data_IF_038198388930
#
_entry.id   IF_038198388930
#
_cell.length_a   1.000
_cell.length_b   1.000
_cell.length_c   1.000
_cell.angle_alpha   90.00
_cell.angle_beta   90.00
_cell.angle_gamma   90.00
#
_symmetry.space_group_name_H-M   'P 1'
#
loop_
_entity.id
_entity.type
_entity.pdbx_description
1 polymer ?
#
# COMPACT_ATOMS: atom_id res chain seq x y z
N UNK A 1 -39.74 28.98 40.58
CA UNK A 1 -39.43 27.49 39.88
C UNK A 1 -38.51 27.91 38.93
N UNK A 2 -37.39 27.70 39.05
CA UNK A 2 -36.35 28.38 38.48
C UNK A 2 -35.74 26.64 37.77
N UNK A 3 -35.45 27.24 36.53
CA UNK A 3 -34.46 25.99 35.35
C UNK A 3 -33.05 26.45 35.58
N UNK A 4 -32.13 26.48 36.20
CA UNK A 4 -30.29 26.33 35.87
C UNK A 4 -30.51 24.73 34.98
N UNK A 5 -29.70 25.01 33.92
CA UNK A 5 -29.37 23.60 33.23
C UNK A 5 -28.70 24.25 31.73
N UNK A 6 -27.39 23.89 31.84
CA UNK A 6 -26.40 23.77 30.97
C UNK A 6 -25.72 24.44 30.14
N UNK A 7 -24.41 25.27 30.12
CA UNK A 7 -24.11 25.85 29.29
C UNK A 7 -22.90 24.71 29.20
N UNK A 8 -22.02 24.19 27.98
CA UNK A 8 -20.55 23.94 28.04
C UNK A 8 -19.72 24.62 27.90
N UNK A 9 -18.86 23.71 29.20
CA UNK A 9 -17.25 24.66 29.22
C UNK A 9 -16.61 24.40 28.15
N UNK A 10 -16.33 26.25 27.50
CA UNK A 10 -15.78 25.97 26.27
C UNK A 10 -14.00 26.10 27.18
N UNK A 11 -12.78 25.41 26.73
CA UNK A 11 -11.83 25.24 26.49
C UNK A 11 -10.77 26.63 27.12
N UNK A 12 -10.08 26.79 27.76
CA UNK A 12 -9.13 27.97 28.18
C UNK A 12 -8.39 28.28 27.15
N UNK A 13 -7.98 27.54 26.57
CA UNK A 13 -7.47 27.98 25.41
C UNK A 13 -7.12 28.76 23.86
N UNK A 14 -8.27 29.01 23.93
CA UNK A 14 -8.85 29.61 22.65
C UNK A 14 -9.14 31.12 22.69
N UNK A 15 -8.93 31.41 24.27
CA UNK A 15 -8.54 33.02 24.59
C UNK A 15 -8.09 33.57 24.00
N UNK A 16 -6.73 32.78 24.51
CA UNK A 16 -5.24 33.53 24.20
C UNK A 16 -4.75 33.94 22.94
N UNK A 17 -5.26 33.28 22.06
CA UNK A 17 -4.93 33.19 20.97
C UNK A 17 -5.51 34.70 19.87
N UNK A 18 -6.64 35.08 20.54
CA UNK A 18 -7.40 36.31 19.66
C UNK A 18 -6.43 37.76 20.08
N UNK A 19 -6.10 37.47 21.45
CA UNK A 19 -5.24 38.76 21.96
C UNK A 19 -3.78 38.76 21.25
N UNK A 20 -3.13 38.43 20.47
CA UNK A 20 -1.51 38.43 19.67
C UNK A 20 -1.47 39.17 18.47
N UNK A 21 -3.19 38.96 17.88
CA UNK A 21 -2.90 39.45 16.00
C UNK A 21 -3.78 40.70 16.30
N UNK A 22 -3.04 42.27 16.53
CA UNK A 22 -3.85 43.16 16.24
C UNK A 22 -4.45 43.34 14.68
N UNK A 23 -5.44 42.48 14.28
CA UNK A 23 -6.15 42.67 12.91
C UNK A 23 -7.21 43.72 13.09
N UNK A 24 -7.57 45.09 12.71
CA UNK A 24 -8.55 45.95 13.07
C UNK A 24 -10.02 45.61 11.47
N UNK A 25 -10.68 44.65 12.35
CA UNK A 25 -11.87 44.16 11.34
C UNK A 25 -12.71 45.76 11.19
N UNK A 26 -13.04 46.27 10.32
CA UNK A 26 -13.64 47.02 9.88
C UNK A 26 -14.92 46.75 9.06
N UNK A 27 -16.42 46.77 10.25
CA UNK A 27 -17.38 46.54 9.52
C UNK A 27 -17.78 46.83 8.70
N UNK A 28 -17.77 46.61 6.97
CA UNK A 28 -18.38 46.90 6.32
C UNK A 28 -20.17 46.30 5.86
N UNK A 29 -21.32 47.28 6.12
CA UNK A 29 -22.46 46.57 6.33
C UNK A 29 -23.06 46.49 4.86
N UNK A 30 -23.35 44.89 4.71
CA UNK A 30 -24.07 44.33 3.82
C UNK A 30 -25.16 44.22 3.75
N UNK A 31 -25.99 45.24 2.42
CA UNK A 31 -27.62 45.65 2.68
C UNK A 31 -28.12 44.61 1.84
N UNK A 32 -28.73 43.70 2.18
CA UNK A 32 -29.69 42.17 1.43
C UNK A 32 -30.35 43.13 0.82
N UNK A 33 -30.30 42.22 -0.58
CA UNK A 33 -31.12 43.03 -1.73
C UNK A 33 -31.77 41.31 -1.83
N UNK A 34 -33.33 41.52 -2.23
CA UNK A 34 -34.70 40.07 -2.30
C UNK A 34 -33.69 39.85 -4.21
N UNK A 35 -34.20 38.56 -4.14
CA UNK A 35 -33.95 37.51 -4.99
C UNK A 35 -34.61 37.67 -6.44
N UNK A 36 -34.40 37.98 -7.75
CA UNK A 36 -35.07 38.32 -8.60
C UNK A 36 -35.68 37.03 -9.34
N UNK A 37 -36.79 36.77 -9.61
CA UNK A 37 -37.48 35.91 -10.29
C UNK A 37 -36.99 35.86 -11.61
N UNK A 38 -36.77 34.88 -13.10
CA UNK A 38 -36.74 34.61 -13.92
C UNK A 38 -35.71 34.51 -14.80
N UNK A 39 -35.32 33.12 -15.47
CA UNK A 39 -34.59 33.15 -16.53
C UNK A 39 -34.94 31.39 -16.88
N UNK A 40 -36.41 30.94 -17.72
CA UNK A 40 -36.12 29.59 -17.94
C UNK A 40 -35.45 29.16 -18.83
N UNK A 41 -34.50 28.21 -19.02
CA UNK A 41 -33.73 27.48 -20.14
C UNK A 41 -34.65 26.49 -20.49
N UNK A 42 -34.58 26.16 -21.85
CA UNK A 42 -35.33 25.45 -22.08
C UNK A 42 -34.49 23.96 -22.44
N UNK A 43 -35.19 22.61 -21.45
CA UNK A 43 -33.90 21.52 -21.74
C UNK A 43 -34.89 20.57 -22.73
N UNK A 44 -34.23 20.61 -23.91
CA UNK A 44 -35.03 19.80 -24.77
C UNK A 44 -34.59 18.01 -24.78
N UNK A 45 -35.85 17.39 -24.52
CA UNK A 45 -36.67 16.08 -24.32
C UNK A 45 -36.17 15.32 -25.67
N UNK A 46 -34.96 14.69 -25.79
CA UNK A 46 -34.51 13.81 -27.20
C UNK A 46 -35.56 12.42 -26.40
N UNK A 47 -36.56 12.13 -27.10
CA UNK A 47 -37.77 10.85 -27.24
C UNK A 47 -37.11 9.65 -28.19
N UNK A 48 -37.17 8.82 -27.34
CA UNK A 48 -36.61 7.38 -27.97
C UNK A 48 -37.33 6.33 -29.06
N UNK A 49 -37.32 6.98 -30.12
CA UNK A 49 -38.28 5.94 -31.08
C UNK A 49 -37.41 6.12 -32.32
N UNK A 50 -36.37 5.22 -32.68
CA UNK A 50 -36.25 4.42 -33.73
C UNK A 50 -35.91 3.13 -33.73
N UNK A 51 -36.91 2.02 -34.83
CA UNK A 51 -37.09 0.93 -34.50
C UNK A 51 -35.34 0.61 -35.32
N UNK A 52 -34.92 -0.18 -35.39
CA UNK A 52 -33.91 -1.54 -36.16
C UNK A 52 -35.10 -2.30 -37.04
N UNK A 53 -35.04 -2.05 -38.52
CA UNK A 53 -35.15 -3.26 -39.00
C UNK A 53 -34.32 -4.11 -38.97
N UNK A 54 -34.36 -5.67 -38.99
CA UNK A 54 -33.43 -6.92 -39.05
C UNK A 54 -33.46 -6.80 -40.52
N UNK A 55 -32.18 -7.79 -40.89
CA UNK A 55 -31.73 -8.05 -42.13
C UNK A 55 -31.84 -9.52 -41.93
N UNK A 56 -32.56 -10.71 -42.27
CA UNK A 56 -32.32 -12.23 -42.61
C UNK A 56 -31.60 -12.06 -43.85
N UNK A 57 -30.14 -13.08 -43.77
CA UNK A 57 -30.13 -13.80 -44.69
C UNK A 57 -29.44 -15.14 -44.34
N UNK A 58 -30.27 -16.23 -44.66
CA UNK A 58 -30.35 -17.21 -45.58
C UNK A 58 -29.36 -18.52 -45.19
N UNK A 59 -29.81 -19.89 -44.78
CA UNK A 59 -29.24 -20.65 -45.16
C UNK A 59 -27.68 -20.88 -46.20
N UNK A 60 -26.82 -21.69 -45.85
CA UNK A 60 -26.26 -22.08 -47.08
C UNK A 60 -25.38 -23.43 -46.39
N UNK A 61 -26.19 -25.02 -46.40
CA UNK A 61 -25.66 -26.34 -45.98
C UNK A 61 -24.58 -26.75 -47.16
N UNK A 62 -23.94 -27.20 -47.22
CA UNK A 62 -23.37 -28.06 -48.12
C UNK A 62 -22.40 -29.15 -47.25
N UNK A 63 -23.11 -30.54 -47.18
CA UNK A 63 -22.54 -31.36 -46.84
C UNK A 63 -21.36 -32.10 -48.11
N UNK A 64 -20.34 -32.25 -47.88
CA UNK A 64 -19.79 -33.78 -48.57
C UNK A 64 -18.97 -34.43 -47.69
N UNK A 65 -20.04 -35.76 -47.99
CA UNK A 65 -19.12 -37.33 -47.83
C UNK A 65 -17.97 -37.65 -48.51
N UNK A 66 -16.41 -37.79 -48.00
CA UNK A 66 -16.25 -38.99 -48.81
C UNK A 66 -15.00 -39.53 -47.65
N UNK A 67 -15.13 -40.81 -47.48
CA UNK A 67 -13.91 -42.09 -46.69
C UNK A 67 -13.00 -42.74 -47.36
N UNK A 68 -12.00 -42.64 -46.63
CA UNK A 68 -11.27 -43.44 -47.57
C UNK A 68 -10.86 -44.48 -46.45
N UNK A 69 -10.69 -45.60 -46.75
CA UNK A 69 -10.38 -47.28 -46.37
C UNK A 69 -9.45 -47.61 -45.73
N UNK A 70 -8.78 -48.47 -45.04
CA UNK A 70 -8.03 -48.59 -44.18
C UNK A 70 -6.86 -49.49 -45.55
N UNK A 71 -5.78 -49.36 -45.19
CA UNK A 71 -4.50 -50.59 -45.14
C UNK A 71 -4.14 -51.09 -44.47
N UNK A 72 -3.95 -51.85 -43.53
CA UNK A 72 -3.32 -52.56 -42.80
C UNK A 72 -1.56 -53.10 -43.40
N UNK A 73 -0.76 -52.69 -42.62
CA UNK A 73 0.78 -53.31 -43.00
C UNK A 73 1.30 -53.69 -41.73
N UNK A 74 0.95 -54.36 -41.08
CA UNK A 74 1.94 -55.63 -40.06
C UNK A 74 3.35 -55.37 -40.07
N UNK A 75 4.49 -55.09 -39.66
CA UNK A 75 5.74 -54.72 -39.76
C UNK A 75 6.52 -55.15 -38.03
N UNK A 76 6.65 -56.41 -38.03
CA UNK A 76 7.42 -56.83 -36.56
C UNK A 76 8.44 -56.14 -36.71
N UNK A 77 9.42 -55.15 -35.91
CA UNK A 77 10.49 -54.92 -35.54
C UNK A 77 10.37 -55.55 -33.57
N UNK A 78 11.56 -56.14 -33.45
CA UNK A 78 11.88 -56.77 -32.24
C UNK A 78 12.91 -55.39 -31.79
N UNK A 79 12.73 -54.47 -31.05
CA UNK A 79 13.99 -53.44 -30.58
C UNK A 79 13.76 -54.17 -28.95
N UNK A 80 15.09 -54.46 -28.65
CA UNK A 80 15.62 -55.24 -27.27
C UNK A 80 15.71 -53.78 -26.55
N UNK A 81 14.43 -53.36 -25.54
CA UNK A 81 14.62 -52.40 -24.46
C UNK A 81 15.75 -52.60 -23.35
N UNK A 82 17.04 -51.52 -23.43
CA UNK A 82 17.73 -51.48 -23.03
C UNK A 82 17.20 -49.84 -21.81
N UNK A 83 16.84 -50.70 -20.30
CA UNK A 83 16.16 -50.16 -19.44
C UNK A 83 17.22 -48.80 -18.78
N UNK A 84 17.34 -47.87 -19.33
CA UNK A 84 17.95 -47.00 -18.13
C UNK A 84 17.17 -46.19 -16.98
N UNK A 85 17.49 -46.20 -16.21
CA UNK A 85 17.35 -45.47 -14.98
C UNK A 85 16.93 -44.20 -15.54
N UNK A 86 15.31 -43.72 -15.17
CA UNK A 86 15.19 -42.42 -15.10
C UNK A 86 15.86 -41.52 -14.01
N UNK A 87 17.22 -41.07 -14.43
CA UNK A 87 17.42 -39.97 -13.18
C UNK A 87 16.46 -38.95 -12.72
N UNK A 88 15.40 -39.14 -11.96
CA UNK A 88 15.04 -37.93 -10.86
C UNK A 88 15.56 -36.69 -10.83
N UNK A 89 15.64 -35.64 -12.04
CA UNK A 89 16.64 -34.58 -11.98
C UNK A 89 15.23 -33.37 -11.09
N UNK A 90 15.89 -33.82 -9.85
CA UNK A 90 15.23 -32.26 -8.64
C UNK A 90 15.74 -31.00 -9.17
N UNK A 91 14.77 -30.43 -9.86
CA UNK A 91 14.99 -29.15 -10.42
C UNK A 91 15.49 -28.47 -8.24
N UNK A 92 15.91 -28.12 -8.64
CA UNK A 92 16.54 -27.39 -7.44
C UNK A 92 16.09 -25.74 -8.09
N UNK A 93 15.02 -25.19 -7.24
CA UNK A 93 14.87 -24.15 -7.38
C UNK A 93 16.03 -22.87 -7.15
N UNK A 94 16.08 -22.11 -8.22
CA UNK A 94 17.66 -21.85 -7.85
C UNK A 94 16.99 -20.39 -7.58
N UNK A 95 16.84 -20.14 -6.05
CA UNK A 95 17.03 -19.33 -5.45
C UNK A 95 17.58 -17.74 -5.95
N UNK A 96 16.73 -16.70 -6.43
CA UNK A 96 17.63 -15.19 -6.78
C UNK A 96 18.68 -14.83 -5.65
N UNK A 97 19.84 -14.79 -6.20
CA UNK A 97 20.93 -14.01 -5.27
C UNK A 97 20.38 -13.10 -4.52
N UNK A 98 20.40 -13.44 -2.85
CA UNK A 98 19.84 -12.72 -1.96
C UNK A 98 21.02 -11.50 -2.43
N UNK A 99 20.42 -9.89 -2.02
CA UNK A 99 20.71 -8.70 -2.40
C UNK A 99 21.82 -8.67 -0.80
N UNK A 100 23.03 -8.52 -1.38
CA UNK A 100 23.75 -7.88 -0.16
C UNK A 100 23.86 -6.37 0.60
N UNK A 101 23.11 -5.96 -0.10
CA UNK A 101 22.85 -4.61 0.70
C UNK A 101 21.65 -4.58 1.61
N UNK A 102 22.20 -4.31 2.84
CA UNK A 102 21.42 -4.17 3.61
C UNK A 102 20.36 -3.26 3.36
N UNK A 103 19.35 -3.57 3.96
CA UNK A 103 17.73 -3.04 4.17
C UNK A 103 17.31 -2.23 5.14
N UNK A 104 17.94 -2.65 6.30
CA UNK A 104 17.58 -2.00 7.80
C UNK A 104 19.05 -1.56 7.79
N UNK A 105 19.04 -0.22 8.78
CA UNK A 105 19.96 0.27 9.65
C UNK A 105 19.82 0.56 10.51
N UNK A 106 20.62 -0.01 11.63
CA UNK A 106 20.91 0.59 13.24
C UNK A 106 21.10 2.05 13.34
N UNK A 107 20.15 2.11 14.50
CA UNK A 107 20.17 3.45 15.21
C UNK A 107 21.79 4.38 15.53
N UNK A 108 22.58 3.68 15.68
CA UNK A 108 24.25 3.40 15.53
C UNK A 108 25.08 4.19 14.45
N UNK A 109 24.29 3.15 13.75
CA UNK A 109 24.78 3.23 12.10
C UNK A 109 24.54 4.59 11.52
N UNK A 110 23.25 4.71 11.53
CA UNK A 110 22.87 6.34 11.34
C UNK A 110 22.95 7.26 11.39
N UNK A 111 23.34 7.35 13.26
CA UNK A 111 24.39 8.38 13.82
C UNK A 111 25.85 8.81 13.34
N UNK A 112 26.73 7.08 12.68
CA UNK A 112 27.67 7.33 11.91
C UNK A 112 28.16 7.92 10.43
N UNK A 113 27.02 8.28 10.16
CA UNK A 113 26.50 8.48 8.88
C UNK A 113 25.53 9.76 8.59
N UNK A 114 25.26 10.37 9.88
CA UNK A 114 24.93 11.52 9.58
C UNK A 114 25.12 12.76 8.54
N UNK A 115 26.91 12.90 8.69
CA UNK A 115 27.50 13.52 8.18
C UNK A 115 27.97 12.88 6.57
N UNK A 116 27.52 12.06 6.04
CA UNK A 116 28.01 11.38 4.77
C UNK A 116 27.55 11.74 3.56
N UNK A 117 28.16 12.22 2.89
CA UNK A 117 27.38 13.25 1.69
C UNK A 117 26.48 11.86 0.42
N UNK A 118 27.14 10.72 0.39
CA UNK A 118 26.57 9.82 -0.08
C UNK A 118 25.25 9.30 0.72
N UNK A 119 24.81 9.37 1.81
CA UNK A 119 23.20 9.33 2.62
C UNK A 119 22.35 10.26 2.56
N UNK A 120 21.39 10.02 2.49
CA UNK A 120 19.91 11.17 2.59
C UNK A 120 18.93 10.29 3.14
N UNK A 121 18.40 11.41 4.30
CA UNK A 121 17.74 10.94 4.86
C UNK A 121 16.43 11.61 5.50
N UNK A 122 15.49 10.93 5.27
CA UNK A 122 14.16 10.76 4.89
C UNK A 122 12.98 10.75 5.88
N UNK A 123 12.48 11.55 6.37
CA UNK A 123 11.30 11.47 7.38
C UNK A 123 9.61 11.39 6.58
N UNK A 124 9.56 10.22 7.29
CA UNK A 124 7.62 10.02 6.66
C UNK A 124 6.86 9.96 7.77
N UNK A 125 6.86 11.01 8.64
CA UNK A 125 5.86 11.00 9.88
C UNK A 125 4.59 11.60 9.11
N UNK A 126 3.15 11.06 9.90
CA UNK A 126 2.48 11.46 9.48
C UNK A 126 1.47 12.71 11.05
N UNK A 127 2.03 12.32 12.28
CA UNK A 127 1.54 13.36 13.21
C UNK A 127 1.92 14.76 12.76
N UNK A 128 1.00 15.43 12.74
CA UNK A 128 1.28 16.86 12.56
C UNK A 128 2.26 17.88 13.48
N UNK A 129 3.40 18.47 12.57
CA UNK A 129 4.00 19.18 13.30
C UNK A 129 5.21 18.64 13.83
N UNK A 130 5.44 16.99 13.49
CA UNK A 130 6.26 16.58 14.50
C UNK A 130 8.05 16.59 14.11
N UNK A 131 7.95 16.90 12.49
CA UNK A 131 9.38 17.04 11.91
C UNK A 131 9.81 18.85 12.43
N UNK A 132 8.64 19.17 12.26
CA UNK A 132 9.09 20.96 12.82
C UNK A 132 9.51 20.98 14.27
N UNK A 133 8.73 19.85 15.22
CA UNK A 133 9.07 20.26 16.66
C UNK A 133 10.89 19.09 16.47
N UNK A 134 10.99 19.03 15.64
CA UNK A 134 12.46 18.01 15.88
C UNK A 134 12.58 16.52 14.81
N UNK A 135 13.72 16.74 14.24
CA UNK A 135 14.12 15.49 13.37
C UNK A 135 15.29 14.95 13.25
N UNK A 136 15.91 14.27 12.94
CA UNK A 136 17.13 13.59 12.65
C UNK A 136 17.72 14.81 11.56
N UNK A 137 19.28 15.36 12.13
CA UNK A 137 20.06 15.99 11.31
C UNK A 137 19.86 15.60 10.15
N UNK A 138 20.02 16.40 8.91
CA UNK A 138 20.06 16.16 7.61
C UNK A 138 18.56 15.45 7.35
N UNK A 139 18.01 15.54 8.02
CA UNK A 139 16.56 14.70 6.88
C UNK A 139 15.74 15.52 6.40
N UNK A 140 15.49 14.96 5.34
CA UNK A 140 13.81 15.70 4.74
C UNK A 140 13.00 15.07 4.97
N UNK A 141 11.76 16.41 5.00
CA UNK A 141 10.38 15.83 5.20
C UNK A 141 9.62 15.06 3.95
N UNK A 142 9.19 14.03 3.86
CA UNK A 142 7.86 13.90 3.21
C UNK A 142 6.65 13.55 3.55
N UNK A 143 5.68 13.96 2.97
CA UNK A 143 4.38 14.23 3.11
C UNK A 143 3.52 12.95 2.72
N UNK A 144 2.98 11.56 3.32
CA UNK A 144 2.71 10.67 2.40
C UNK A 144 1.17 11.55 2.00
N UNK A 145 0.26 12.03 2.29
CA UNK A 145 -1.26 12.14 1.60
C UNK A 145 -0.82 13.20 0.12
N UNK A 146 0.64 13.95 0.35
CA UNK A 146 0.61 14.52 -1.10
C UNK A 146 1.84 14.10 -1.78
N UNK A 147 2.96 13.43 -1.40
CA UNK A 147 4.00 13.80 -1.91
C UNK A 147 4.35 11.78 -2.43
N UNK A 148 3.47 10.85 -1.60
CA UNK A 148 3.31 9.70 -2.45
C UNK A 148 2.43 9.06 -2.85
N UNK A 149 1.36 9.84 -2.50
CA UNK A 149 -0.30 10.12 -2.89
C UNK A 149 -0.38 10.73 -4.02
N UNK A 150 -1.32 10.55 -5.34
CA UNK A 150 -1.94 11.74 -5.87
C UNK A 150 -3.39 11.78 -4.97
N UNK A 151 -3.62 12.46 -4.15
CA UNK A 151 -4.93 12.96 -3.40
C UNK A 151 -6.14 13.19 -4.28
N UNK A 152 -6.36 13.51 -5.40
CA UNK A 152 -7.43 13.19 -6.72
C UNK A 152 -7.80 11.97 -7.08
N UNK A 153 -6.93 11.07 -7.63
CA UNK A 153 -7.19 9.85 -7.93
C UNK A 153 -6.73 8.85 -7.12
N UNK A 154 -6.48 9.04 -5.97
CA UNK A 154 -5.93 8.21 -4.91
C UNK A 154 -4.88 6.96 -5.50
N UNK A 155 -4.15 6.93 -6.01
CA UNK A 155 -3.18 6.44 -7.22
C UNK A 155 -1.64 6.82 -6.27
N UNK A 156 -0.54 6.40 -6.54
CA UNK A 156 0.67 6.44 -5.87
C UNK A 156 1.10 7.78 -6.92
N UNK A 157 2.11 8.62 -6.90
CA UNK A 157 2.56 9.62 -7.16
C UNK A 157 2.96 9.42 -8.89
N UNK A 158 3.12 10.34 -9.38
CA UNK A 158 2.99 10.11 -10.76
C UNK A 158 5.17 10.04 -11.28
N UNK A 159 5.50 9.58 -11.43
CA UNK A 159 7.19 9.45 -12.10
C UNK A 159 7.87 10.38 -11.96
N UNK A 160 7.37 11.70 -12.79
CA UNK A 160 7.47 12.72 -13.12
C UNK A 160 7.48 13.57 -11.38
N UNK A 161 6.69 13.29 -10.60
CA UNK A 161 6.51 14.60 -9.68
C UNK A 161 7.19 13.37 -8.68
N UNK A 162 7.82 12.65 -8.60
CA UNK A 162 8.20 11.65 -7.66
C UNK A 162 9.93 12.02 -7.74
N UNK A 163 10.29 11.72 -8.91
CA UNK A 163 11.50 12.68 -9.72
C UNK A 163 12.21 13.82 -9.02
N UNK A 164 10.79 14.39 -9.46
CA UNK A 164 11.32 15.94 -8.54
C UNK A 164 11.48 16.31 -7.67
N UNK A 165 10.81 15.23 -6.86
CA UNK A 165 10.76 15.31 -4.70
C UNK A 165 12.39 14.31 -4.95
N UNK A 166 12.89 13.84 -5.10
CA UNK A 166 13.73 13.00 -4.87
C UNK A 166 14.64 13.82 -4.87
N UNK A 167 14.97 14.62 -6.36
CA UNK A 167 15.64 15.51 -6.46
C UNK A 167 16.10 16.52 -6.08
N UNK A 168 15.07 17.05 -5.48
CA UNK A 168 15.27 18.31 -4.29
C UNK A 168 15.22 18.03 -2.58
N UNK A 169 15.08 16.75 -2.83
CA UNK A 169 15.88 15.89 -0.99
C UNK A 169 17.48 15.66 -1.41
N UNK A 170 17.85 15.42 -2.94
CA UNK A 170 19.27 16.06 -2.52
C UNK A 170 19.83 14.13 -3.15
N UNK A 171 18.57 13.69 -3.76
CA UNK A 171 18.99 11.79 -4.46
C UNK A 171 19.96 12.07 -5.60
N UNK A 172 20.77 11.23 -5.84
CA UNK A 172 21.60 10.84 -7.10
C UNK A 172 21.22 9.74 -7.47
N UNK A 173 21.51 8.80 -8.29
CA UNK A 173 21.61 7.61 -8.82
C UNK A 173 22.20 6.29 -7.43
N UNK A 174 22.96 7.19 -7.40
CA UNK A 174 24.50 6.26 -6.12
C UNK A 174 24.00 6.58 -4.54
N UNK A 175 22.87 7.24 -4.39
CA UNK A 175 22.68 7.72 -3.18
C UNK A 175 22.14 6.46 -2.41
N UNK A 176 22.60 6.24 -1.08
CA UNK A 176 22.05 5.12 0.24
C UNK A 176 21.12 6.20 0.36
N UNK A 177 19.49 5.97 0.66
CA UNK A 177 18.55 6.69 1.29
C UNK A 177 17.93 5.55 2.52
N UNK A 178 17.90 6.37 3.43
CA UNK A 178 17.55 5.83 4.78
C UNK A 178 15.89 6.92 4.95
N UNK A 179 15.16 6.02 5.13
CA UNK A 179 13.67 6.54 5.89
C UNK A 179 13.45 5.95 7.23
N UNK A 180 12.74 7.16 7.66
CA UNK A 180 12.27 7.01 8.83
C UNK A 180 11.22 7.67 9.21
N UNK A 181 10.34 7.16 10.18
CA UNK A 181 8.95 7.76 11.07
C UNK A 181 8.77 7.41 11.97
N UNK A 182 7.30 7.82 12.38
CA UNK A 182 6.54 7.40 13.66
C UNK A 182 5.15 6.26 13.36
N UNK A 183 4.77 5.91 13.74
CA UNK A 183 3.84 4.37 13.76
C UNK A 183 4.45 3.66 13.13
N UNK A 184 5.60 3.12 13.89
CA UNK A 184 6.63 2.16 13.61
C UNK A 184 6.89 1.83 12.51
N UNK A 185 7.27 2.97 11.14
CA UNK A 185 7.97 3.52 10.31
C UNK A 185 6.51 2.70 9.30
N UNK A 186 5.38 2.78 9.69
CA UNK A 186 4.36 2.23 8.46
C UNK A 186 4.15 3.13 6.93
N UNK A 187 4.43 4.19 7.32
CA UNK A 187 4.85 5.47 5.92
C UNK A 187 5.76 5.32 6.01
N UNK A 188 7.29 4.80 5.93
CA UNK A 188 8.52 4.68 6.14
C UNK A 188 8.26 4.01 5.23
N UNK A 189 8.02 2.82 5.36
CA UNK A 189 8.13 1.21 4.86
C UNK A 189 7.17 1.70 3.04
N UNK A 190 6.03 2.36 3.28
CA UNK A 190 5.66 3.02 2.13
C UNK A 190 6.23 3.80 0.98
N UNK A 191 7.11 4.00 1.68
CA UNK A 191 8.17 5.56 0.64
C UNK A 191 9.05 4.49 0.62
N UNK A 192 9.65 2.84 1.26
CA UNK A 192 10.63 2.57 0.94
C UNK A 192 9.94 1.84 -0.43
N UNK A 193 8.72 1.29 -0.58
CA UNK A 193 8.22 0.99 -1.58
C UNK A 193 7.88 1.62 -2.86
N UNK A 194 7.43 3.00 -2.46
CA UNK A 194 7.18 3.73 -3.68
C UNK A 194 8.95 4.04 -4.29
N UNK A 195 9.87 4.37 -3.62
CA UNK A 195 11.33 4.67 -3.96
C UNK A 195 12.21 3.36 -4.75
N UNK A 196 11.54 2.24 -4.37
CA UNK A 196 11.73 1.10 -4.93
C UNK A 196 10.99 0.93 -6.68
N UNK A 197 9.95 1.38 -6.38
CA UNK A 197 8.89 1.58 -7.17
C UNK A 197 9.61 2.04 -8.88
N UNK A 198 10.21 3.16 -8.27
CA UNK A 198 10.76 4.05 -9.42
C UNK A 198 12.19 3.68 -9.32
N UNK A 199 12.64 2.52 -8.99
CA UNK A 199 14.04 2.79 -9.26
C UNK A 199 15.32 2.74 -8.12
N UNK A 200 15.19 3.66 -7.36
CA UNK A 200 15.91 3.77 -6.63
C UNK A 200 16.73 2.28 -5.78
N UNK A 201 17.65 2.06 -6.02
CA UNK A 201 18.53 0.97 -5.54
C UNK A 201 18.99 0.63 -4.39
N UNK A 202 19.55 1.11 -3.90
CA UNK A 202 20.06 1.83 -1.99
C UNK A 202 18.72 2.18 -1.46
N UNK A 203 17.60 1.40 -0.78
CA UNK A 203 17.03 2.02 0.02
C UNK A 203 16.69 1.27 1.34
N UNK A 204 16.78 1.95 2.38
CA UNK A 204 16.91 1.09 3.73
C UNK A 204 16.04 2.14 4.49
N UNK A 205 15.93 1.46 5.65
CA UNK A 205 14.83 1.67 6.76
C UNK A 205 15.65 1.88 8.00
N UNK A 206 15.11 2.63 8.77
CA UNK A 206 15.97 2.65 10.66
C UNK A 206 15.50 2.02 11.22
N UNK A 207 15.76 1.40 11.65
CA UNK A 207 15.06 -0.34 12.70
C UNK A 207 14.82 0.87 13.78
N UNK A 208 13.24 0.35 14.05
CA UNK A 208 12.41 0.98 15.60
C UNK A 208 11.95 2.68 15.13
N UNK A 209 12.78 3.26 13.79
CA UNK A 209 12.24 4.46 13.55
C UNK A 209 12.46 5.61 14.33
N UNK A 210 12.10 6.92 14.25
CA UNK A 210 11.44 7.64 15.24
C UNK A 210 11.70 7.11 16.59
N UNK A 211 11.03 6.52 16.97
CA UNK A 211 10.07 6.47 18.77
C UNK A 211 11.51 5.90 19.27
N UNK A 212 12.56 4.63 18.34
CA UNK A 212 13.78 4.27 19.39
C UNK A 212 14.60 5.49 19.50
N UNK A 213 14.60 6.38 17.79
CA UNK A 213 15.92 6.94 17.55
C UNK A 213 16.01 7.51 19.19
N UNK A 214 14.86 8.21 19.67
CA UNK A 214 14.22 9.22 20.91
C UNK A 214 14.73 8.60 21.71
N UNK A 215 13.95 7.48 22.07
CA UNK A 215 14.25 6.74 23.39
C UNK A 215 15.45 6.44 23.74
N UNK A 216 16.29 5.90 22.66
CA UNK A 216 18.27 6.03 23.08
C UNK A 216 18.69 7.44 23.34
N UNK A 217 17.73 8.39 23.21
CA UNK A 217 18.71 9.65 23.64
C UNK A 217 19.17 10.70 22.72
N UNK A 218 19.18 10.06 21.50
CA UNK A 218 19.78 10.47 20.57
C UNK A 218 19.53 12.02 19.91
N UNK A 219 20.47 13.11 19.37
CA UNK A 219 19.97 13.98 19.05
C UNK A 219 19.19 14.30 17.77
N UNK A 220 18.21 15.36 18.13
CA UNK A 220 16.97 16.12 17.47
C UNK A 220 16.96 17.15 17.12
N UNK A 221 17.02 18.10 15.57
CA UNK A 221 16.66 19.16 15.69
C UNK A 221 15.79 19.68 14.72
N UNK A 222 15.15 21.32 15.35
CA UNK A 222 14.12 21.57 14.59
C UNK A 222 14.62 22.54 13.29
N UNK A 223 16.29 22.33 12.86
CA UNK A 223 16.70 23.35 11.83
C UNK A 223 16.49 21.93 10.49
N UNK A 224 16.11 22.77 9.50
CA UNK A 224 16.00 22.12 7.96
C UNK A 224 17.07 21.51 7.65
N UNK A 225 17.45 20.70 6.84
CA UNK A 225 18.75 21.00 6.38
C UNK A 225 18.76 21.43 5.20
N UNK A 226 19.62 21.88 4.86
CA UNK A 226 20.53 22.69 3.64
C UNK A 226 21.09 21.93 2.55
N UNK A 227 20.06 21.21 1.73
CA UNK A 227 19.99 20.24 0.72
C UNK A 227 20.16 21.25 -0.88
N UNK A 228 21.23 19.74 -1.26
CA UNK A 228 21.57 20.43 -2.78
C UNK A 228 21.18 19.24 -3.60
N UNK A 229 20.49 20.20 -4.74
CA UNK A 229 19.39 19.06 -5.81
C UNK A 229 20.12 18.12 -6.18
N UNK A 230 19.64 16.87 -6.10
CA UNK A 230 20.39 15.94 -6.85
C UNK A 230 20.04 15.45 -8.16
N UNK A 231 20.09 14.44 -8.28
CA UNK A 231 20.27 14.34 -10.14
C UNK A 231 20.27 12.77 -10.62
N UNK A 232 18.89 12.34 -9.65
CA UNK A 232 18.61 11.09 -9.92
C UNK A 232 17.26 10.97 -10.98
N UNK A 233 17.48 9.81 -11.65
CA UNK A 233 16.56 9.58 -12.46
C UNK A 233 15.84 8.51 -12.32
N UNK A 234 14.15 8.57 -12.36
CA UNK A 234 13.38 7.85 -12.09
C UNK A 234 13.10 6.64 -13.40
N UNK A 235 12.78 5.65 -13.22
CA UNK A 235 12.59 4.24 -13.92
C UNK A 235 11.28 4.71 -14.04
N UNK A 236 10.28 4.26 -15.10
CA UNK A 236 8.95 3.57 -15.04
C UNK A 236 8.46 2.67 -13.66
N UNK A 237 7.09 2.88 -13.79
CA UNK A 237 6.95 1.86 -12.06
C UNK A 237 7.15 0.64 -12.42
N UNK A 238 7.77 -0.07 -11.30
CA UNK A 238 7.87 -1.39 -11.52
C UNK A 238 6.12 -1.92 -10.99
N UNK A 239 5.37 -2.22 -12.02
CA UNK A 239 4.57 -2.66 -11.58
C UNK A 239 4.24 -4.32 -11.19
N UNK A 240 5.65 -4.98 -10.97
CA UNK A 240 5.61 -6.23 -10.64
C UNK A 240 5.47 -6.16 -8.67
N UNK A 241 5.91 -5.00 -7.85
CA UNK A 241 5.35 -4.85 -6.78
C UNK A 241 4.24 -4.41 -6.26
N UNK A 242 3.49 -4.00 -7.40
CA UNK A 242 2.01 -3.57 -6.98
C UNK A 242 0.68 -4.68 -7.51
N UNK A 243 -0.04 -5.15 -6.79
CA UNK A 243 -1.52 -5.81 -7.37
C UNK A 243 -2.66 -4.65 -7.00
N UNK A 244 -3.80 -5.46 -7.97
CA UNK A 244 -4.97 -4.40 -8.04
C UNK A 244 -6.04 -5.38 -7.68
N UNK A 245 -7.45 -4.57 -7.79
CA UNK A 245 -8.10 -5.22 -7.25
C UNK A 245 -8.77 -6.30 -8.28
N UNK A 246 -8.10 -6.62 -9.24
CA UNK A 246 -8.78 -7.82 -10.21
C UNK A 246 -7.86 -9.20 -9.55
N UNK A 247 -6.51 -8.86 -9.32
CA UNK A 247 -5.27 -9.83 -8.56
C UNK A 247 -6.14 -10.28 -7.59
N UNK A 248 -6.55 -10.05 -6.93
CA UNK A 248 -6.82 -10.11 -4.85
C UNK A 248 -8.66 -10.77 -5.37
N UNK A 249 -9.40 -10.36 -6.72
CA UNK A 249 -10.33 -10.85 -6.89
C UNK A 249 -10.43 -12.35 -7.44
N UNK A 250 -9.34 -13.10 -8.48
CA UNK A 250 -9.21 -13.91 -8.25
C UNK A 250 -9.10 -15.17 -7.50
N UNK A 251 -7.92 -14.77 -6.52
CA UNK A 251 -7.54 -15.31 -5.00
C UNK A 251 -8.94 -15.99 -4.18
N UNK A 252 -9.68 -14.60 -4.27
CA UNK A 252 -10.84 -14.64 -3.37
C UNK A 252 -11.91 -15.43 -4.21
N UNK A 253 -12.13 -15.39 -5.64
CA UNK A 253 -12.84 -16.41 -6.31
C UNK A 253 -12.02 -17.63 -6.50
N UNK A 254 -10.67 -18.24 -5.89
CA UNK A 254 -10.31 -19.45 -5.83
C UNK A 254 -9.89 -20.12 -7.29
N UNK A 255 -9.95 -18.40 -8.51
CA UNK A 255 -9.36 -19.14 -9.67
C UNK A 255 -7.52 -18.86 -9.83
N UNK A 256 -6.94 -18.16 -8.39
CA UNK A 256 -5.58 -18.20 -8.35
C UNK A 256 -5.57 -19.03 -7.28
N UNK A 257 -4.31 -19.99 -7.48
CA UNK A 257 -4.04 -21.31 -6.07
C UNK A 257 -2.70 -21.28 -6.03
N UNK A 258 -2.06 -20.16 -6.94
CA UNK A 258 -0.93 -19.70 -6.98
C UNK A 258 -0.09 -19.27 -6.15
N UNK A 259 -0.86 -17.47 -5.57
CA UNK A 259 -0.97 -16.57 -5.09
C UNK A 259 -1.13 -16.83 -3.48
N UNK A 260 -0.79 -16.39 -2.72
CA UNK A 260 -1.20 -16.30 -0.86
C UNK A 260 -2.19 -14.61 -0.80
N UNK A 261 -2.94 -15.05 0.10
CA UNK A 261 -3.30 -13.41 0.25
C UNK A 261 -3.16 -13.14 1.80
N UNK A 262 -2.49 -12.11 2.28
CA UNK A 262 -2.01 -11.92 3.73
C UNK A 262 -2.76 -10.56 4.08
N UNK A 263 -3.90 -10.47 5.09
CA UNK A 263 -4.16 -9.55 5.70
C UNK A 263 -3.51 -9.33 7.30
N UNK A 264 -2.97 -7.95 7.48
CA UNK A 264 -2.11 -7.82 7.85
C UNK A 264 -3.04 -6.87 9.83
N UNK A 265 -3.97 -6.21 9.40
CA UNK A 265 -5.21 -6.20 9.91
C UNK A 265 -5.23 -6.58 11.62
N UNK A 266 -6.24 -6.39 12.57
CA UNK A 266 -6.42 -7.22 13.63
C UNK A 266 -6.91 -8.09 13.47
N UNK A 267 -7.08 -9.54 14.55
CA UNK A 267 -7.85 -10.31 13.92
C UNK A 267 -9.25 -9.99 14.36
N UNK A 268 -9.29 -8.85 15.35
CA UNK A 268 -10.98 -8.01 15.21
C UNK A 268 -11.33 -7.66 13.64
N UNK A 269 -10.63 -6.44 13.26
CA UNK A 269 -10.73 -6.45 11.82
C UNK A 269 -10.76 -7.46 10.92
N UNK A 270 -9.89 -8.60 10.68
CA UNK A 270 -10.26 -10.28 9.92
C UNK A 270 -11.29 -10.41 10.48
N UNK A 271 -11.84 -10.69 11.49
CA UNK A 271 -13.15 -11.85 11.78
C UNK A 271 -14.27 -10.66 11.37
N UNK A 272 -14.12 -9.55 11.19
CA UNK A 272 -15.40 -8.58 10.78
C UNK A 272 -16.25 -8.50 12.14
N UNK A 273 -15.58 -8.58 13.66
CA UNK A 273 -15.94 -8.30 15.16
C UNK A 273 -15.81 -6.30 14.63
N UNK A 274 -14.80 -6.11 14.44
CA UNK A 274 -14.60 -4.40 14.45
C UNK A 274 -14.98 -4.03 12.65
N UNK A 275 -14.95 -2.55 12.48
CA UNK A 275 -14.44 -2.10 10.74
C UNK A 275 -13.20 -1.94 11.40
N UNK A 276 -13.05 -0.77 11.78
CA UNK A 276 -11.42 -0.03 12.32
C UNK A 276 -11.08 -0.17 13.59
N UNK A 277 -10.00 0.02 13.67
CA UNK A 277 -9.37 0.22 15.48
C UNK A 277 -10.26 1.32 15.96
N UNK A 278 -10.46 1.41 17.56
CA UNK A 278 -10.70 2.46 18.00
C UNK A 278 -10.08 3.85 17.83
N UNK A 279 -10.59 5.56 17.21
CA UNK A 279 -10.33 6.14 16.90
C UNK A 279 -10.00 6.62 15.21
N UNK A 280 -9.89 5.51 14.67
CA UNK A 280 -9.86 5.33 13.09
C UNK A 280 -11.30 5.54 12.64
N UNK A 281 -11.55 6.80 11.56
CA UNK A 281 -12.72 6.61 10.89
C UNK A 281 -12.98 5.38 10.14
N UNK A 282 -14.36 4.57 9.78
CA UNK A 282 -14.43 3.80 9.03
C UNK A 282 -14.29 4.01 7.97
N UNK A 283 -13.81 3.30 6.46
CA UNK A 283 -13.76 3.91 5.45
C UNK A 283 -14.36 2.80 4.51
N UNK A 284 -14.73 1.48 4.85
CA UNK A 284 -15.37 0.75 4.36
C UNK A 284 -17.26 -0.20 4.83
N UNK A 285 -18.02 -0.37 4.50
CA UNK A 285 -19.38 -0.64 4.14
C UNK A 285 -19.32 -2.28 4.59
N UNK A 286 -18.40 -2.74 4.40
CA UNK A 286 -18.65 -3.98 4.85
C UNK A 286 -17.43 -4.45 5.99
N UNK A 287 -17.80 -4.95 6.68
CA UNK A 287 -16.80 -5.87 7.80
C UNK A 287 -16.02 -6.96 7.35
N UNK A 288 -15.08 -7.64 7.55
CA UNK A 288 -14.47 -9.13 7.64
C UNK A 288 -13.43 -8.84 6.52
N UNK A 289 -13.20 -9.64 5.93
CA UNK A 289 -11.90 -10.15 4.93
C UNK A 289 -12.06 -10.83 3.63
N UNK A 290 -11.01 -10.62 2.87
CA UNK A 290 -11.33 -11.26 1.41
C UNK A 290 -10.92 -12.56 1.35
N UNK A 291 -11.65 -13.41 1.07
CA UNK A 291 -12.09 -15.11 1.24
C UNK A 291 -10.50 -15.51 0.34
N UNK A 292 -9.84 -16.22 1.53
CA UNK A 292 -8.36 -17.05 1.74
C UNK A 292 -7.15 -16.15 2.25
N UNK A 293 -7.76 -15.12 2.46
CA UNK A 293 -6.70 -14.53 3.11
C UNK A 293 -6.00 -15.46 4.66
N UNK A 294 -4.93 -15.40 4.91
CA UNK A 294 -4.09 -15.61 6.09
C UNK A 294 -4.26 -14.24 6.76
N UNK A 295 -4.79 -14.35 8.44
CA UNK A 295 -4.14 -13.19 8.93
C UNK A 295 -2.79 -13.14 10.08
N UNK A 296 -1.96 -11.97 9.46
CA UNK A 296 -0.87 -11.89 10.10
C UNK A 296 -0.83 -10.76 10.31
N UNK A 297 -1.09 -10.03 11.85
CA UNK A 297 -0.92 -8.59 12.22
C UNK A 297 -0.03 -8.36 11.84
N UNK A 298 0.57 -6.70 11.71
CA UNK A 298 2.07 -6.45 11.48
C UNK A 298 2.84 -6.18 12.85
N UNK A 299 1.98 -5.87 13.90
CA UNK A 299 2.40 -5.70 15.10
C UNK A 299 3.11 -7.18 15.64
N UNK A 300 2.95 -8.48 14.85
CA UNK A 300 3.65 -9.83 15.59
C UNK A 300 5.33 -9.41 14.62
N UNK A 301 5.33 -8.86 13.58
CA UNK A 301 6.96 -8.67 13.16
C UNK A 301 7.38 -7.70 13.96
N UNK A 302 7.49 -7.09 14.57
CA UNK A 302 8.17 -6.17 15.76
C UNK A 302 8.34 -6.29 16.98
N UNK A 303 9.45 -5.92 17.67
CA UNK A 303 9.06 -5.66 19.68
C UNK A 303 8.72 -4.65 19.76
N UNK A 304 8.95 -4.68 21.46
CA UNK A 304 8.10 -3.46 22.02
C UNK A 304 8.65 -1.89 22.00
N UNK A 305 10.14 -2.25 21.19
CA UNK A 305 10.68 -0.95 20.91
C UNK A 305 10.42 -0.64 18.79
N UNK A 306 9.68 -0.78 18.76
CA UNK A 306 9.37 -1.01 16.98
C UNK A 306 9.88 -1.71 16.00
N UNK A 307 11.61 -1.76 16.99
CA UNK A 307 12.76 -2.88 16.05
C UNK A 307 12.03 -3.94 15.18
N UNK A 308 12.50 -4.58 13.83
CA UNK A 308 11.49 -5.34 13.50
C UNK A 308 12.44 -6.94 14.15
N UNK A 309 11.89 -7.85 14.08
CA UNK A 309 12.53 -9.55 14.98
C UNK A 309 13.30 -9.63 14.15
N UNK A 310 14.49 -10.89 14.36
CA UNK A 310 15.79 -11.14 13.62
C UNK A 310 14.59 -12.00 12.48
N UNK A 311 15.48 -12.41 11.55
CA UNK A 311 14.86 -13.24 10.44
C UNK A 311 14.28 -14.37 10.34
N UNK A 312 15.15 -14.78 11.54
CA UNK A 312 15.02 -15.80 11.80
C UNK A 312 13.15 -16.08 12.24
N UNK A 313 12.87 -15.43 13.91
CA UNK A 313 11.66 -15.53 14.04
C UNK A 313 10.67 -14.97 12.87
N UNK A 314 10.99 -14.28 12.21
CA UNK A 314 9.86 -13.81 11.24
C UNK A 314 9.91 -14.66 10.00
N UNK A 315 10.93 -15.52 10.07
CA UNK A 315 10.45 -16.15 9.06
C UNK A 315 9.40 -17.77 9.33
N UNK A 316 9.88 -18.00 10.62
CA UNK A 316 8.86 -19.03 11.61
C UNK A 316 7.06 -18.07 11.77
N UNK A 317 7.62 -16.79 12.02
CA UNK A 317 5.91 -16.17 12.27
C UNK A 317 4.73 -16.32 10.77
N UNK A 318 5.38 -16.41 9.91
CA UNK A 318 5.14 -16.05 8.51
C UNK A 318 4.30 -17.61 7.90
N UNK A 319 5.53 -18.67 8.36
CA UNK A 319 5.42 -20.00 8.08
C UNK A 319 4.54 -20.66 8.64
N UNK A 320 4.29 -20.20 10.07
CA UNK A 320 3.41 -20.84 10.99
C UNK A 320 1.88 -20.55 10.21
N UNK A 321 1.67 -19.51 9.29
CA UNK A 321 0.52 -18.78 8.82
C UNK A 321 0.34 -19.40 7.25
N UNK A 322 1.29 -20.39 6.78
CA UNK A 322 1.67 -20.86 5.57
C UNK A 322 2.08 -19.63 4.65
N UNK A 323 2.58 -19.24 4.92
CA UNK A 323 3.58 -18.32 4.08
C UNK A 323 4.87 -18.10 4.20
N UNK A 324 5.33 -19.41 3.76
CA UNK A 324 6.68 -20.06 3.58
C UNK A 324 8.10 -18.87 2.84
N UNK A 325 7.43 -18.90 1.92
CA UNK A 325 8.27 -18.26 0.32
C UNK A 325 7.86 -18.75 -1.27
N UNK A 326 7.32 -20.34 -0.60
CA UNK A 326 7.06 -21.27 -2.00
C UNK A 326 6.41 -20.62 -3.00
N UNK A 327 5.55 -19.35 -2.68
CA UNK A 327 4.44 -19.01 -3.38
C UNK A 327 4.88 -17.49 -3.56
N UNK A 328 4.14 -16.80 -4.56
CA UNK A 328 3.72 -15.26 -4.34
C UNK A 328 2.79 -14.92 -3.45
N UNK A 329 2.84 -13.61 -2.99
CA UNK A 329 2.74 -13.30 -1.89
C UNK A 329 2.01 -11.88 -2.03
N UNK A 330 0.23 -11.68 -2.22
CA UNK A 330 -0.19 -10.14 -1.76
C UNK A 330 -0.53 -10.04 -0.64
N UNK A 331 -0.42 -8.75 -0.06
CA UNK A 331 -0.23 -7.92 1.83
C UNK A 331 -1.33 -6.88 0.99
N UNK A 332 -1.83 -6.77 2.35
CA UNK A 332 -3.62 -5.44 2.33
C UNK A 332 -3.85 -5.63 3.65
N UNK A 333 -3.91 -4.34 3.84
CA UNK A 333 -4.64 -3.60 5.49
C UNK A 333 -6.00 -3.17 5.15
N UNK A 334 -5.84 -1.93 5.52
CA UNK A 334 -6.97 -1.01 5.04
C UNK A 334 -6.69 -0.38 4.04
N UNK A 335 -5.81 0.92 4.20
CA UNK A 335 -5.48 1.80 3.23
C UNK A 335 -4.15 1.70 2.32
N UNK A 336 -3.18 0.47 2.76
CA UNK A 336 -2.16 -0.31 2.19
C UNK A 336 -0.58 0.48 3.25
N UNK A 337 -0.96 1.09 3.97
CA UNK A 337 0.58 1.44 5.17
C UNK A 337 0.80 0.63 5.54
N UNK A 338 0.10 0.46 6.77
CA UNK A 338 0.46 -0.75 7.36
C UNK A 338 0.81 -2.24 6.44
N UNK A 339 0.01 -2.36 5.16
CA UNK A 339 0.26 -3.53 4.25
C UNK A 339 1.98 -3.50 3.96
N UNK A 340 2.40 -1.79 3.61
CA UNK A 340 4.07 -1.65 3.34
C UNK A 340 4.90 -1.97 4.46
N UNK A 341 4.37 -1.96 5.75
CA UNK A 341 5.78 -2.66 7.23
C UNK A 341 5.70 -4.30 6.23
N UNK A 342 4.70 -4.47 5.89
CA UNK A 342 4.70 -6.68 5.81
C UNK A 342 5.00 -6.86 5.00
N UNK A 343 4.97 -5.71 3.92
CA UNK A 343 5.36 -6.00 2.08
C UNK A 343 7.70 -5.83 2.56
N UNK A 344 7.41 -4.56 3.15
CA UNK A 344 9.05 -4.94 3.69
C UNK A 344 9.87 -5.72 4.10
N UNK A 345 8.96 -6.55 5.04
CA UNK A 345 9.63 -7.54 5.68
C UNK A 345 9.19 -8.92 5.41
N UNK A 346 8.72 -9.22 4.40
CA UNK A 346 8.19 -10.19 3.46
C UNK A 346 9.56 -10.10 2.12
N UNK A 347 9.25 -9.02 1.33
CA UNK A 347 10.23 -8.81 0.26
C UNK A 347 11.68 -8.51 0.87
N UNK A 348 11.88 -7.67 1.59
CA UNK A 348 13.25 -6.95 1.74
C UNK A 348 14.14 -7.75 2.50
N UNK A 349 13.31 -8.08 3.75
CA UNK A 349 14.24 -8.88 4.88
C UNK A 349 14.02 -10.30 4.45
N UNK A 350 13.34 -11.04 3.92
CA UNK A 350 12.69 -12.32 3.95
C UNK A 350 13.23 -12.82 2.35
N UNK A 351 12.75 -11.85 1.60
CA UNK A 351 13.42 -12.37 0.19
C UNK A 351 12.03 -12.90 -0.91
N UNK A 352 10.90 -13.14 0.03
CA UNK A 352 9.89 -13.60 -0.83
C UNK A 352 9.61 -12.47 -2.06
N UNK A 353 8.65 -13.19 -3.14
CA UNK A 353 7.72 -12.44 -4.28
C UNK A 353 6.98 -11.97 -4.00
N UNK A 354 6.90 -10.97 -3.56
CA UNK A 354 5.60 -9.86 -2.82
C UNK A 354 4.67 -8.79 -3.66
N UNK A 355 3.66 -8.76 -3.85
CA UNK A 355 3.13 -7.39 -3.94
C UNK A 355 2.37 -6.61 -2.90
N UNK A 356 2.54 -5.43 -2.96
CA UNK A 356 1.46 -4.81 -2.41
C UNK A 356 0.32 -4.32 -2.51
N UNK A 357 -0.75 -4.77 -2.17
CA UNK A 357 -2.02 -4.35 -2.83
C UNK A 357 -2.62 -2.82 -1.65
N UNK A 358 -2.26 -1.80 -2.45
CA UNK A 358 -2.31 -0.82 -2.13
C UNK A 358 -3.99 -0.42 -1.74
N UNK A 359 -4.82 -0.25 -2.74
CA UNK A 359 -6.15 -0.79 -2.58
C UNK A 359 -7.00 -0.60 -1.44
N UNK A 360 -6.53 -2.21 -0.69
CA UNK A 360 -6.51 -2.61 0.27
C UNK A 360 -8.07 -3.17 0.67
N UNK A 361 -8.58 -2.90 2.09
CA UNK A 361 -9.98 -3.25 2.17
C UNK A 361 -10.96 -1.72 2.06
N UNK A 362 -10.41 -0.58 1.97
CA UNK A 362 -11.09 0.23 1.39
C UNK A 362 -11.54 0.20 0.33
N UNK A 363 -10.50 -0.15 -0.54
CA UNK A 363 -11.16 -0.38 -2.22
C UNK A 363 -12.27 -1.31 -2.17
N UNK A 364 -11.82 -2.95 -1.81
CA UNK A 364 -12.01 -4.22 -1.45
C UNK A 364 -13.64 -3.95 -1.03
N UNK A 365 -13.66 -3.48 0.60
CA UNK A 365 -14.90 -3.74 0.54
C UNK A 365 -15.95 -2.28 0.56
N UNK A 366 -16.02 -1.80 -0.08
CA UNK A 366 -16.61 -1.05 -0.84
C UNK A 366 -17.04 -1.49 -2.70
N UNK A 367 -16.21 -2.39 -2.67
CA UNK A 367 -16.45 -3.05 -4.33
C UNK A 367 -17.64 -3.75 -4.57
N UNK A 368 -18.44 -3.60 -5.64
CA UNK A 368 -19.83 -4.29 -5.47
C UNK A 368 -19.73 -5.72 -5.99
N UNK A 369 -20.27 -6.43 -5.65
CA UNK A 369 -20.73 -7.70 -6.20
C UNK A 369 -18.60 -8.74 -6.22
N UNK A 370 -18.12 -8.68 -5.63
CA UNK A 370 -16.87 -8.97 -4.81
C UNK A 370 -16.95 -10.02 -3.64
N UNK A 371 -17.31 -11.08 -3.59
CA UNK A 371 -17.06 -11.97 -2.12
C UNK A 371 -16.06 -11.48 -1.22
N UNK A 372 -16.99 -11.52 0.24
CA UNK A 372 -16.39 -11.63 1.30
C UNK A 372 -16.48 -12.57 2.68
N UNK A 373 -15.54 -12.82 3.25
CA UNK A 373 -15.49 -13.52 4.57
C UNK A 373 -15.91 -13.09 6.14
N UNK A 374 -16.82 -12.51 6.15
CA UNK A 374 -17.49 -11.93 7.79
C UNK A 374 -17.64 -13.00 8.57
N UNK A 375 -17.28 -13.88 9.18
CA UNK A 375 -17.47 -14.95 9.87
C UNK A 375 -18.02 -13.97 12.11
N UNK A 376 -18.04 -13.19 12.08
CA UNK A 376 -18.77 -12.24 12.99
C UNK A 376 -19.74 -11.88 12.63
N UNK A 377 -20.32 -11.65 11.60
CA UNK A 377 -21.95 -11.56 10.89
C UNK A 377 -22.45 -9.79 11.11
N UNK A 378 -21.17 -8.85 11.42
CA UNK A 378 -21.42 -7.81 11.95
C UNK A 378 -21.66 -7.11 9.95
N UNK A 379 -22.75 -5.79 10.76
CA UNK A 379 -23.47 -5.40 9.35
C UNK A 379 -23.52 -3.60 9.52
N UNK A 380 -22.97 -3.05 8.58
CA UNK A 380 -23.05 -1.55 8.85
C UNK A 380 -24.62 -0.92 9.18
N UNK A 381 -24.27 0.00 10.04
CA UNK A 381 -25.72 0.50 10.34
C UNK A 381 -26.32 -0.30 11.44
N UNK A 382 -26.14 -1.14 12.00
CA UNK A 382 -26.78 -2.51 12.75
C UNK A 382 -26.20 -1.99 14.07
N UNK A 383 -25.81 -1.01 14.82
CA UNK A 383 -25.32 -0.99 16.26
C UNK A 383 -26.66 -1.14 17.52
#
# INVERSE_FOLDING_TARGET
MIIEGLVPEFCPYMIKMIIMVGIRLTLSSYKKEPPNTRKTSKYRQISPNNRLKGICMSDGSVTSRRGFKARTAMGLCVVAGLLMPAANVSASAVSAPKSTTPTIVETSWLEQNLNNAKVRIIEVSTDPGLYEKGHIAGATKFVWHTDFVDPVNRDIVEKDRFQKLARAAGINNDTTVVLYGDKNNWFSAWGVWIFKTYGIKDVRILNGGRDKWIKEGRAITPIPAAIQKGNFTATAADLKLRAFLPDVVKIAKKTDKTTKLVDIRSADEFSGKIFAPAGFQELAIRAGHIPGAANVPWSTAVGSDGAFKSPAELKKIYADAGIDGTKKVIVYCRIGERAAHTWFVLSQILGYDVKLYDGSWTEYGNSVGVPISNPSGTVWGKG
#
